data_IF_583717747401
#
_entry.id   IF_583717747401
#
_cell.length_a   1.000
_cell.length_b   1.000
_cell.length_c   1.000
_cell.angle_alpha   90.00
_cell.angle_beta   90.00
_cell.angle_gamma   90.00
#
_symmetry.space_group_name_H-M   'P 1'
#
loop_
_entity.id
_entity.type
_entity.pdbx_description
1 polymer ?
#
# COMPACT_ATOMS: atom_id res chain seq x y z
N UNK A 1 -11.98 21.37 -4.85
CA UNK A 1 -11.73 21.97 -3.38
C UNK A 1 -11.67 23.59 -3.75
N UNK A 2 -11.19 24.05 -4.25
CA UNK A 2 -10.86 25.91 -4.36
C UNK A 2 -11.79 26.52 -5.22
N UNK A 3 -12.66 25.49 -5.88
CA UNK A 3 -13.11 26.12 -6.86
C UNK A 3 -14.84 25.94 -6.82
N UNK A 4 -14.87 25.18 -5.06
CA UNK A 4 -16.70 24.78 -4.69
C UNK A 4 -17.17 25.78 -3.99
N UNK A 5 -18.14 26.35 -3.89
CA UNK A 5 -19.25 27.62 -3.24
C UNK A 5 -19.13 27.16 -2.25
N UNK A 6 -19.35 25.89 -1.95
CA UNK A 6 -19.25 25.47 -0.25
C UNK A 6 -18.63 23.93 -0.12
N UNK A 7 -17.89 23.72 0.54
CA UNK A 7 -16.96 22.66 1.38
C UNK A 7 -17.73 22.18 2.97
N UNK A 8 -17.93 21.38 2.93
CA UNK A 8 -18.54 20.18 4.32
C UNK A 8 -17.49 19.45 4.52
N UNK A 9 -16.32 19.66 6.08
CA UNK A 9 -15.53 18.87 6.32
C UNK A 9 -15.98 18.07 7.09
N UNK A 10 -16.00 16.60 7.48
CA UNK A 10 -16.25 15.52 7.94
C UNK A 10 -14.95 15.24 8.85
N UNK A 11 -14.86 15.28 10.24
CA UNK A 11 -14.33 14.76 11.34
C UNK A 11 -14.33 14.74 12.57
N UNK A 12 -13.48 14.61 13.40
CA UNK A 12 -12.10 15.08 13.39
C UNK A 12 -11.07 13.68 12.96
N UNK A 13 -12.01 12.83 13.09
CA UNK A 13 -11.24 10.92 12.72
C UNK A 13 -11.76 10.51 11.62
N UNK A 14 -11.68 9.38 11.43
CA UNK A 14 -12.41 8.33 10.84
C UNK A 14 -12.70 6.83 11.77
N UNK A 15 -14.48 6.72 10.88
CA UNK A 15 -14.89 5.56 11.41
C UNK A 15 -15.47 6.08 12.63
N UNK A 16 -15.79 5.70 13.93
CA UNK A 16 -16.42 6.18 15.23
C UNK A 16 -15.60 6.95 15.87
N UNK A 17 -14.54 7.61 14.63
CA UNK A 17 -13.97 9.02 15.98
C UNK A 17 -13.67 10.32 14.66
N UNK A 18 -15.26 10.28 13.63
CA UNK A 18 -15.64 11.00 12.57
C UNK A 18 -16.87 11.03 12.90
N UNK A 19 -17.75 11.48 11.41
CA UNK A 19 -18.68 11.41 11.58
C UNK A 19 -19.93 12.71 12.13
N UNK A 20 -18.86 14.14 12.66
CA UNK A 20 -19.36 15.06 12.95
C UNK A 20 -18.94 16.48 11.81
N UNK A 21 -19.89 17.12 11.60
CA UNK A 21 -18.99 18.34 10.60
C UNK A 21 -18.47 19.68 11.30
N UNK A 22 -17.11 19.21 11.18
CA UNK A 22 -16.06 20.61 11.81
C UNK A 22 -16.26 22.07 11.47
N UNK A 23 -16.58 21.64 9.75
CA UNK A 23 -16.87 23.21 9.37
C UNK A 23 -17.96 23.18 7.93
N UNK A 24 -18.12 23.87 7.80
CA UNK A 24 -18.87 24.35 6.44
C UNK A 24 -18.83 25.75 5.97
N UNK A 25 -18.94 25.69 4.79
CA UNK A 25 -19.03 27.23 4.07
C UNK A 25 -17.87 26.87 2.90
N UNK A 26 -17.44 28.22 2.14
CA UNK A 26 -16.34 28.93 1.81
C UNK A 26 -15.19 28.21 2.34
N UNK A 27 -14.18 27.97 1.15
CA UNK A 27 -12.85 27.31 1.67
C UNK A 27 -12.01 27.95 2.64
N UNK A 28 -12.10 29.62 2.33
CA UNK A 28 -11.31 30.62 3.50
C UNK A 28 -11.62 30.04 4.53
N UNK A 29 -13.23 29.78 5.28
CA UNK A 29 -13.99 29.34 6.38
C UNK A 29 -12.45 28.17 7.01
N UNK A 30 -12.86 26.74 6.04
CA UNK A 30 -11.96 26.18 6.22
C UNK A 30 -10.90 25.91 6.96
N UNK A 31 -9.81 26.91 6.03
CA UNK A 31 -8.67 27.25 6.27
C UNK A 31 -8.64 27.92 7.12
N UNK A 32 -9.34 29.14 7.88
CA UNK A 32 -9.41 29.55 9.43
C UNK A 32 -9.95 28.65 10.56
N UNK A 33 -10.33 27.52 10.64
CA UNK A 33 -10.81 26.37 11.17
C UNK A 33 -9.55 25.78 12.22
N UNK A 34 -9.53 25.76 12.96
CA UNK A 34 -8.23 25.14 13.89
C UNK A 34 -8.47 23.64 13.78
N UNK A 35 -9.70 23.24 14.14
CA UNK A 35 -10.15 21.71 13.62
C UNK A 35 -10.20 21.00 12.63
N UNK A 36 -10.29 21.85 11.99
CA UNK A 36 -10.31 21.30 10.23
C UNK A 36 -8.55 20.60 9.88
N UNK A 37 -9.04 19.31 10.15
CA UNK A 37 -7.88 18.43 9.48
C UNK A 37 -7.01 19.15 7.96
N UNK A 38 -8.07 19.31 7.51
CA UNK A 38 -8.15 19.49 6.20
C UNK A 38 -7.67 21.11 5.93
N UNK A 39 -8.10 21.83 6.64
CA UNK A 39 -7.48 23.16 7.05
C UNK A 39 -6.36 22.97 7.23
N UNK A 40 -5.87 22.62 8.14
CA UNK A 40 -4.22 22.58 8.60
C UNK A 40 -3.35 22.24 7.49
N UNK A 41 -3.80 21.01 6.76
CA UNK A 41 -3.07 20.38 5.27
C UNK A 41 -3.20 21.13 4.22
N UNK A 42 -3.95 22.27 4.46
CA UNK A 42 -3.97 23.31 3.15
C UNK A 42 -3.18 24.42 3.47
N UNK A 43 -3.07 24.95 5.03
CA UNK A 43 -2.62 25.86 5.11
C UNK A 43 -0.73 25.52 5.05
N UNK A 44 -0.48 24.43 5.24
CA UNK A 44 0.87 24.18 5.58
C UNK A 44 0.97 22.42 4.61
N UNK A 45 1.01 23.09 3.66
CA UNK A 45 1.46 21.80 2.66
C UNK A 45 3.20 21.18 2.21
N UNK A 46 2.84 19.85 2.26
CA UNK A 46 4.36 18.72 2.27
C UNK A 46 5.44 19.93 1.31
N UNK A 47 6.57 19.41 1.77
CA UNK A 47 7.41 20.08 1.43
C UNK A 47 8.32 18.96 1.14
N UNK A 48 8.61 19.07 -0.48
CA UNK A 48 9.17 17.69 -0.90
C UNK A 48 10.74 18.26 -1.42
N UNK A 49 11.77 17.33 -1.36
CA UNK A 49 11.43 16.26 -0.88
C UNK A 49 11.35 16.33 0.76
N UNK A 50 10.56 15.40 1.43
CA UNK A 50 9.98 15.19 2.94
C UNK A 50 11.46 14.93 3.94
N UNK A 51 12.35 14.38 2.98
CA UNK A 51 13.62 13.78 3.53
C UNK A 51 14.23 14.95 3.53
N UNK A 52 14.29 15.98 2.95
CA UNK A 52 15.57 16.76 2.91
C UNK A 52 16.07 16.73 1.23
N UNK A 53 16.56 15.22 1.06
CA UNK A 53 17.50 15.04 0.01
C UNK A 53 16.75 13.58 -0.85
N UNK A 54 16.68 13.68 -2.41
CA UNK A 54 16.36 12.63 -2.81
C UNK A 54 17.52 11.62 -2.71
N UNK A 55 16.98 10.12 -2.97
CA UNK A 55 18.19 9.17 -2.98
C UNK A 55 18.69 8.94 -4.21
N UNK A 56 20.55 9.01 -4.05
CA UNK A 56 21.29 9.26 -5.50
C UNK A 56 20.84 8.23 -6.22
N UNK A 57 20.51 8.42 -7.95
CA UNK A 57 20.45 7.36 -8.58
C UNK A 57 21.87 6.97 -9.59
N UNK A 58 22.72 6.26 -9.11
CA UNK A 58 23.82 5.08 -10.25
C UNK A 58 23.57 5.45 -11.37
N UNK A 59 24.71 5.63 -12.08
CA UNK A 59 24.66 5.31 -13.37
C UNK A 59 23.90 6.07 -14.37
N UNK A 60 23.58 7.43 -13.81
CA UNK A 60 22.81 8.65 -14.91
C UNK A 60 23.59 9.57 -15.68
N UNK A 61 25.31 9.55 -15.73
CA UNK A 61 25.98 10.49 -15.88
C UNK A 61 26.39 11.59 -15.16
N UNK A 62 25.79 11.73 -14.31
CA UNK A 62 26.02 12.59 -13.50
C UNK A 62 27.03 13.04 -12.79
N UNK A 63 28.25 13.75 -12.64
CA UNK A 63 29.23 14.35 -11.78
C UNK A 63 28.60 14.72 -10.65
N UNK A 64 29.63 14.70 -9.43
CA UNK A 64 29.25 15.19 -8.04
C UNK A 64 30.00 16.24 -8.18
N UNK A 65 29.58 17.53 -7.77
CA UNK A 65 30.19 18.75 -8.25
C UNK A 65 31.76 19.24 -7.30
N UNK A 66 32.23 19.25 -8.17
CA UNK A 66 33.73 19.63 -8.17
C UNK A 66 34.64 18.87 -7.18
N UNK A 67 35.77 18.40 -7.57
CA UNK A 67 36.61 18.24 -7.32
C UNK A 67 37.79 17.77 -8.40
N UNK A 68 38.72 18.58 -8.82
CA UNK A 68 39.71 18.50 -9.65
C UNK A 68 40.19 17.34 -9.26
N UNK A 69 40.62 16.36 -9.83
CA UNK A 69 42.12 15.63 -10.76
C UNK A 69 41.80 14.44 -12.01
N UNK A 70 42.70 14.21 -12.37
CA UNK A 70 42.90 13.71 -13.64
C UNK A 70 43.50 12.05 -13.31
N UNK A 71 43.12 10.66 -13.73
CA UNK A 71 43.78 9.86 -14.62
C UNK A 71 43.30 8.50 -14.23
N UNK A 72 43.35 7.89 -15.65
CA UNK A 72 43.07 6.13 -14.84
C UNK A 72 42.18 5.14 -15.54
N UNK A 73 42.05 5.19 -16.02
CA UNK A 73 40.31 3.82 -17.02
C UNK A 73 40.45 2.51 -15.81
N UNK A 74 39.39 2.32 -15.39
CA UNK A 74 39.23 1.07 -14.85
C UNK A 74 37.46 1.47 -14.91
N UNK A 75 36.90 -0.01 -15.90
CA UNK A 75 35.88 0.04 -16.35
C UNK A 75 35.02 0.03 -14.52
N UNK A 76 33.84 1.39 -14.72
CA UNK A 76 32.80 1.02 -13.54
C UNK A 76 31.72 0.16 -13.97
N UNK A 77 31.67 -0.59 -13.37
CA UNK A 77 30.66 -1.90 -13.24
C UNK A 77 29.28 -1.31 -13.54
N UNK A 78 28.58 -1.86 -14.64
CA UNK A 78 27.23 -0.95 -15.35
C UNK A 78 26.18 -1.29 -14.19
N UNK A 79 25.53 -0.32 -13.83
CA UNK A 79 23.86 -0.13 -13.95
C UNK A 79 23.38 -1.29 -13.09
N UNK A 80 23.07 -0.98 -11.89
CA UNK A 80 21.36 -2.06 -11.08
C UNK A 80 20.31 -1.33 -11.76
N UNK A 81 19.89 -1.34 -13.00
CA UNK A 81 18.69 -1.00 -13.89
C UNK A 81 18.03 -2.04 -14.01
N UNK A 82 16.46 -1.67 -13.88
CA UNK A 82 15.53 -2.97 -14.81
C UNK A 82 15.38 -2.16 -16.37
N UNK A 83 15.40 -2.91 -17.16
CA UNK A 83 15.68 -2.30 -18.61
C UNK A 83 14.36 -3.35 -19.31
N UNK A 84 12.99 -2.53 -19.42
CA UNK A 84 12.30 -3.31 -20.26
C UNK A 84 12.49 -2.43 -21.81
N UNK A 85 12.64 -3.24 -23.04
CA UNK A 85 12.70 -2.75 -24.27
C UNK A 85 11.58 -3.01 -25.36
N UNK A 86 11.03 -2.25 -26.09
CA UNK A 86 9.96 -2.50 -27.16
C UNK A 86 8.65 -2.87 -26.25
N UNK A 87 7.94 -2.51 -25.24
CA UNK A 87 7.16 -2.69 -24.95
C UNK A 87 6.19 -1.98 -25.32
N UNK A 88 4.96 -2.95 -26.03
CA UNK A 88 3.85 -2.93 -27.33
C UNK A 88 2.20 -3.62 -26.52
N UNK A 89 1.78 -2.69 -25.69
CA UNK A 89 0.66 -3.52 -25.55
C UNK A 89 -0.16 -2.14 -25.10
N UNK A 90 -1.79 -2.40 -26.03
CA UNK A 90 -2.70 -1.71 -26.17
C UNK A 90 -2.06 -0.45 -26.87
N UNK A 91 -2.53 0.53 -26.24
CA UNK A 91 -1.53 2.10 -27.29
C UNK A 91 -0.41 2.17 -27.14
N UNK A 92 0.57 1.53 -26.47
CA UNK A 92 1.94 1.91 -26.04
C UNK A 92 3.09 1.47 -27.33
N UNK A 93 3.56 2.45 -27.43
CA UNK A 93 4.04 2.44 -28.77
C UNK A 93 5.56 1.70 -29.21
N UNK A 94 5.81 0.69 -28.73
CA UNK A 94 6.72 -0.07 -28.41
C UNK A 94 8.25 0.72 -27.71
N UNK A 95 7.96 1.26 -26.34
CA UNK A 95 8.47 2.00 -25.33
C UNK A 95 9.56 1.18 -24.97
N UNK A 96 10.81 2.09 -24.42
CA UNK A 96 11.55 1.65 -23.95
C UNK A 96 11.77 2.25 -22.11
N UNK A 97 11.19 1.92 -20.94
CA UNK A 97 11.53 1.60 -19.85
C UNK A 97 12.52 1.44 -18.44
N UNK A 98 13.00 2.61 -18.31
CA UNK A 98 14.18 2.22 -17.15
C UNK A 98 13.87 2.45 -15.86
N UNK A 99 13.71 1.44 -14.85
CA UNK A 99 13.64 1.87 -13.19
C UNK A 99 14.87 1.54 -12.53
N UNK A 100 15.80 2.17 -11.93
CA UNK A 100 17.01 2.52 -11.06
C UNK A 100 16.03 1.35 -9.71
N UNK A 101 17.21 0.39 -9.54
CA UNK A 101 16.84 -0.68 -8.20
C UNK A 101 17.17 0.48 -6.79
N UNK A 102 16.15 -0.12 -6.06
CA UNK A 102 16.43 0.56 -4.48
C UNK A 102 15.98 1.56 -4.31
N UNK A 103 14.77 2.52 -5.34
CA UNK A 103 14.40 3.35 -5.83
C UNK A 103 12.98 4.02 -5.41
N UNK A 104 12.24 4.83 -4.75
CA UNK A 104 11.27 4.71 -5.66
C UNK A 104 11.18 5.35 -6.53
N UNK A 105 10.08 4.49 -8.01
CA UNK A 105 9.74 5.34 -8.90
C UNK A 105 8.40 5.73 -9.31
N UNK A 106 8.20 7.03 -9.85
CA UNK A 106 6.50 7.24 -9.87
C UNK A 106 6.65 7.10 -10.98
N UNK A 107 5.42 6.42 -11.65
CA UNK A 107 4.56 6.63 -13.41
C UNK A 107 3.55 7.50 -13.26
N UNK A 108 4.09 8.31 -13.64
CA UNK A 108 2.89 9.50 -14.02
C UNK A 108 2.16 9.86 -15.37
N UNK A 109 1.10 10.73 -15.64
CA UNK A 109 1.07 10.88 -17.05
C UNK A 109 -0.72 11.07 -17.50
N UNK A 110 -1.17 11.77 -17.82
CA UNK A 110 -2.74 11.64 -18.05
C UNK A 110 -3.68 10.16 -18.23
N UNK A 111 -4.65 10.40 -17.89
CA UNK A 111 -5.57 9.53 -17.73
C UNK A 111 -5.62 8.53 -19.23
N UNK A 112 -5.61 7.80 -19.25
CA UNK A 112 -5.91 6.84 -20.72
C UNK A 112 -4.47 6.56 -21.35
N UNK A 113 -3.10 7.50 -20.97
CA UNK A 113 -1.85 7.40 -21.61
C UNK A 113 -1.16 5.92 -21.19
N UNK A 114 -1.57 4.92 -21.43
CA UNK A 114 -0.67 3.83 -20.85
C UNK A 114 -0.72 3.25 -19.28
N UNK A 115 -0.39 4.05 -18.30
CA UNK A 115 -0.06 3.67 -17.43
C UNK A 115 -0.08 2.08 -16.77
N UNK A 116 -1.57 1.97 -16.25
CA UNK A 116 -1.79 0.61 -16.04
C UNK A 116 -2.01 -0.72 -16.87
N UNK A 117 -2.18 0.15 -18.28
CA UNK A 117 -1.21 -1.34 -19.13
C UNK A 117 0.64 -1.42 -19.03
N UNK A 118 1.58 -0.52 -19.01
CA UNK A 118 2.80 -0.47 -18.90
C UNK A 118 2.84 -1.47 -17.56
N UNK A 119 2.26 -1.39 -16.69
CA UNK A 119 2.73 -2.05 -15.19
C UNK A 119 2.12 -3.29 -14.44
N UNK A 120 0.54 -3.78 -15.50
CA UNK A 120 -0.25 -4.75 -15.48
C UNK A 120 0.43 -5.41 -16.65
N UNK A 121 -0.03 -5.31 -17.82
CA UNK A 121 0.66 -5.95 -18.83
C UNK A 121 1.96 -6.12 -19.39
N UNK A 122 2.71 -5.27 -19.10
CA UNK A 122 3.68 -5.24 -19.55
C UNK A 122 5.26 -5.43 -18.41
N UNK A 123 5.09 -4.65 -17.38
CA UNK A 123 6.08 -4.59 -16.07
C UNK A 123 6.45 -5.88 -15.50
N UNK A 124 4.92 -6.24 -14.75
CA UNK A 124 4.44 -7.45 -13.75
C UNK A 124 4.96 -8.62 -14.73
N UNK A 125 4.18 -8.75 -15.75
CA UNK A 125 4.42 -10.03 -16.27
C UNK A 125 6.14 -10.52 -16.61
N UNK A 126 6.52 -9.34 -17.46
CA UNK A 126 8.02 -9.53 -18.06
C UNK A 126 9.07 -10.11 -16.58
N UNK A 127 8.96 -8.70 -15.71
CA UNK A 127 10.00 -9.32 -14.29
C UNK A 127 9.52 -11.02 -13.80
N UNK A 128 8.18 -10.95 -13.34
CA UNK A 128 7.48 -12.34 -13.19
C UNK A 128 8.43 -12.99 -14.50
N UNK A 129 8.29 -13.27 -15.87
CA UNK A 129 8.51 -14.11 -16.81
C UNK A 129 10.58 -14.20 -16.25
N UNK A 130 11.35 -13.56 -16.14
CA UNK A 130 12.54 -13.28 -16.34
C UNK A 130 13.00 -13.95 -14.74
N UNK A 131 11.97 -13.98 -13.85
CA UNK A 131 12.64 -14.06 -13.10
C UNK A 131 12.09 -16.24 -12.37
N UNK A 132 11.10 -16.20 -13.49
CA UNK A 132 10.59 -17.82 -13.46
C UNK A 132 11.36 -18.70 -14.19
N UNK A 133 12.06 -19.49 -13.49
CA UNK A 133 13.24 -20.54 -14.05
C UNK A 133 12.25 -21.39 -15.61
N UNK A 134 10.68 -21.33 -15.24
CA UNK A 134 10.11 -22.29 -16.50
C UNK A 134 9.20 -21.27 -17.48
N UNK A 135 9.98 -21.57 -18.64
CA UNK A 135 9.36 -20.94 -19.70
C UNK A 135 7.63 -20.94 -20.14
N UNK A 136 7.48 -20.08 -19.47
CA UNK A 136 6.00 -19.55 -19.39
C UNK A 136 5.81 -20.54 -20.83
N UNK A 137 5.21 -21.62 -21.10
CA UNK A 137 4.31 -21.59 -22.30
C UNK A 137 2.88 -20.77 -22.50
N UNK A 138 3.08 -20.03 -22.90
CA UNK A 138 2.42 -19.01 -22.93
C UNK A 138 2.14 -18.68 -24.97
N UNK A 139 0.82 -19.26 -25.55
CA UNK A 139 0.78 -19.46 -27.03
C UNK A 139 0.76 -17.82 -27.78
N UNK A 140 0.64 -17.00 -27.03
CA UNK A 140 0.75 -15.28 -27.34
C UNK A 140 2.43 -14.63 -27.34
N UNK A 141 2.86 -14.15 -28.42
CA UNK A 141 3.91 -13.42 -28.35
C UNK A 141 4.01 -12.01 -27.36
N UNK A 142 5.36 -12.22 -26.53
CA UNK A 142 5.22 -11.51 -25.47
C UNK A 142 5.12 -10.03 -25.77
N UNK A 143 4.40 -8.94 -24.89
CA UNK A 143 4.36 -7.58 -24.81
C UNK A 143 5.33 -6.49 -24.92
N UNK A 144 6.43 -7.68 -24.62
CA UNK A 144 7.71 -6.81 -24.55
C UNK A 144 8.90 -7.38 -25.45
N UNK A 145 9.85 -6.81 -25.60
CA UNK A 145 11.00 -7.42 -26.93
C UNK A 145 11.91 -7.82 -25.87
N UNK A 146 12.30 -7.55 -25.00
CA UNK A 146 13.40 -7.94 -23.64
C UNK A 146 13.55 -7.24 -22.79
N UNK A 147 14.09 -8.11 -21.51
CA UNK A 147 14.08 -7.62 -20.36
C UNK A 147 15.41 -7.90 -19.83
N UNK A 148 15.93 -6.64 -19.17
CA UNK A 148 17.91 -6.64 -18.13
C UNK A 148 17.13 -5.79 -17.57
N UNK A 149 18.07 -6.93 -15.87
CA UNK A 149 18.19 -6.51 -15.24
C UNK A 149 17.17 -6.74 -14.10
N UNK A 150 16.44 -7.79 -14.36
CA UNK A 150 15.91 -8.18 -13.60
C UNK A 150 15.80 -9.33 -12.54
N UNK A 151 17.10 -10.26 -13.01
CA UNK A 151 17.75 -11.02 -11.87
C UNK A 151 18.05 -10.28 -10.66
N UNK A 152 18.13 -9.32 -10.46
CA UNK A 152 18.45 -8.38 -9.24
C UNK A 152 17.24 -8.62 -8.33
N UNK A 153 16.42 -8.99 -8.61
CA UNK A 153 15.19 -9.05 -7.71
C UNK A 153 15.03 -10.34 -7.27
N UNK A 154 14.52 -11.01 -6.21
CA UNK A 154 13.79 -11.96 -5.50
C UNK A 154 13.01 -12.56 -6.45
N UNK A 155 11.94 -11.53 -6.02
CA UNK A 155 9.96 -11.46 -6.60
C UNK A 155 9.66 -9.92 -7.01
N UNK A 156 8.70 -10.21 -7.38
CA UNK A 156 7.47 -8.97 -7.74
C UNK A 156 6.39 -9.39 -7.47
N UNK A 157 6.27 -7.97 -6.93
CA UNK A 157 4.72 -7.99 -5.77
C UNK A 157 3.59 -6.81 -6.59
N UNK A 158 2.33 -6.87 -6.69
CA UNK A 158 1.47 -6.40 -7.17
C UNK A 158 0.86 -6.02 -6.27
N UNK A 159 0.68 -4.93 -5.71
CA UNK A 159 -0.33 -4.04 -4.39
C UNK A 159 -1.60 -3.13 -5.89
N UNK A 160 -2.66 -4.35 -6.05
CA UNK A 160 -3.76 -3.58 -6.78
C UNK A 160 -5.04 -3.23 -5.79
N UNK A 161 -6.13 -2.64 -6.28
CA UNK A 161 -7.20 -2.58 -5.36
C UNK A 161 -8.26 -3.70 -5.40
N UNK A 162 -7.74 -4.60 -5.80
CA UNK A 162 -9.05 -5.91 -5.62
C UNK A 162 -9.25 -6.35 -4.40
N UNK A 163 -10.38 -7.21 -3.66
CA UNK A 163 -10.73 -7.16 -2.55
C UNK A 163 -9.92 -7.74 -1.91
N UNK A 164 -9.36 -7.77 -0.67
CA UNK A 164 -8.12 -9.14 0.05
C UNK A 164 -9.38 -10.27 0.15
N UNK A 165 -10.54 -10.61 -0.12
CA UNK A 165 -11.04 -11.38 0.39
C UNK A 165 -12.39 -11.60 -0.16
N UNK A 166 -12.98 -12.18 -0.85
CA UNK A 166 -14.22 -12.35 -1.29
C UNK A 166 -15.30 -12.61 -0.40
N UNK A 167 -15.19 -13.31 0.88
CA UNK A 167 -15.94 -14.07 1.78
C UNK A 167 -15.70 -12.93 2.88
N UNK A 168 -17.24 -13.34 4.04
CA UNK A 168 -16.69 -12.57 5.11
C UNK A 168 -16.24 -13.41 6.63
N UNK A 169 -15.14 -14.43 6.08
CA UNK A 169 -14.16 -15.13 6.79
C UNK A 169 -13.08 -14.34 6.76
N UNK A 170 -12.97 -13.53 5.67
CA UNK A 170 -12.03 -13.22 5.45
C UNK A 170 -11.83 -11.14 5.91
N UNK A 171 -10.61 -10.96 7.20
CA UNK A 171 -11.10 -9.94 7.56
C UNK A 171 -9.11 -9.45 7.68
N UNK A 172 -9.29 -8.13 8.29
CA UNK A 172 -7.72 -7.41 8.43
C UNK A 172 -6.92 -8.53 9.17
N UNK A 173 -7.21 -9.37 10.12
CA UNK A 173 -6.61 -9.80 11.27
C UNK A 173 -6.04 -11.09 10.51
N UNK A 174 -7.05 -11.83 10.06
CA UNK A 174 -6.74 -12.99 8.86
C UNK A 174 -5.68 -12.69 8.07
N UNK A 175 -6.12 -11.44 6.81
CA UNK A 175 -5.20 -11.57 6.04
C UNK A 175 -3.55 -11.08 6.40
N UNK A 176 -3.67 -10.41 7.19
CA UNK A 176 -1.72 -10.18 7.76
C UNK A 176 -1.24 -11.21 8.67
N UNK A 177 -2.40 -12.28 9.01
CA UNK A 177 -1.57 -13.12 9.55
C UNK A 177 -2.24 -13.26 11.12
N UNK A 178 -2.30 -11.95 11.81
CA UNK A 178 -1.84 -11.85 13.67
C UNK A 178 -2.93 -12.62 13.94
N UNK A 179 -4.03 -13.22 13.46
CA UNK A 179 -5.34 -13.69 13.85
C UNK A 179 -4.59 -15.02 14.27
N UNK A 180 -3.58 -15.80 14.02
CA UNK A 180 -2.62 -17.11 14.18
C UNK A 180 -2.17 -16.61 15.53
N UNK A 181 -1.53 -15.65 15.73
CA UNK A 181 -1.00 -15.50 17.25
C UNK A 181 -2.07 -14.89 18.34
N UNK A 182 -2.66 -14.29 17.74
CA UNK A 182 -4.38 -14.25 18.71
C UNK A 182 -4.86 -15.26 19.64
N UNK A 183 -5.19 -16.80 18.13
CA UNK A 183 -5.90 -17.93 18.96
C UNK A 183 -4.40 -18.55 19.67
N UNK A 184 -3.35 -18.36 19.33
CA UNK A 184 -2.06 -19.18 20.26
C UNK A 184 -2.35 -18.89 21.53
N UNK A 185 -2.41 -17.11 21.57
CA UNK A 185 -2.40 -16.75 22.66
C UNK A 185 -3.51 -17.34 24.03
N UNK A 186 -5.09 -17.24 23.24
CA UNK A 186 -6.01 -17.29 23.73
C UNK A 186 -5.60 -19.11 24.37
N UNK A 187 -5.52 -19.47 23.63
CA UNK A 187 -5.57 -21.14 23.81
C UNK A 187 -4.11 -21.42 24.87
N UNK A 188 -3.17 -20.72 25.30
CA UNK A 188 -2.13 -20.56 26.53
C UNK A 188 -2.97 -20.10 27.41
N UNK A 189 -4.37 -19.44 27.68
CA UNK A 189 -4.40 -18.96 28.92
C UNK A 189 -5.04 -20.35 30.05
N UNK A 190 -4.51 -19.85 31.25
CA UNK A 190 -5.15 -21.14 32.33
C UNK A 190 -6.55 -21.67 32.27
N UNK A 191 -7.29 -21.04 32.00
CA UNK A 191 -8.63 -21.17 31.62
C UNK A 191 -8.73 -22.19 30.26
N UNK A 192 -8.43 -21.49 29.89
CA UNK A 192 -8.43 -22.33 28.33
C UNK A 192 -7.36 -23.62 28.22
N UNK A 193 -6.39 -23.82 28.96
CA UNK A 193 -5.77 -25.28 29.27
C UNK A 193 -6.82 -25.93 30.07
N UNK A 194 -7.35 -25.73 31.57
CA UNK A 194 -7.95 -26.49 32.05
C UNK A 194 -9.47 -27.00 31.50
N UNK A 195 -9.88 -26.41 30.28
CA UNK A 195 -10.76 -26.67 29.20
C UNK A 195 -10.25 -27.55 28.50
N UNK A 196 -8.88 -27.60 28.29
CA UNK A 196 -8.47 -28.51 26.62
C UNK A 196 -8.58 -27.77 25.69
N UNK A 197 -8.62 -26.42 25.85
CA UNK A 197 -8.72 -25.91 24.68
C UNK A 197 -8.03 -25.50 23.68
N UNK A 198 -7.55 -26.23 22.39
CA UNK A 198 -5.91 -25.62 21.46
C UNK A 198 -6.67 -24.28 20.89
N UNK A 199 -5.78 -23.51 19.84
CA UNK A 199 -5.82 -22.44 19.21
C UNK A 199 -6.98 -23.29 18.12
N UNK A 200 -7.61 -24.29 17.73
CA UNK A 200 -8.71 -24.23 16.66
C UNK A 200 -10.08 -24.19 17.28
N UNK A 201 -10.00 -24.07 18.91
CA UNK A 201 -11.51 -23.70 19.65
C UNK A 201 -11.38 -22.34 19.09
N UNK A 202 -10.35 -21.80 18.90
CA UNK A 202 -10.11 -20.19 18.67
C UNK A 202 -10.36 -19.54 17.28
N UNK A 203 -10.87 -20.50 16.20
CA UNK A 203 -11.01 -20.30 15.24
C UNK A 203 -12.51 -20.39 14.98
N UNK A 204 -12.90 -19.23 13.91
CA UNK A 204 -14.07 -18.42 13.59
C UNK A 204 -14.17 -19.51 12.36
N UNK A 205 -13.36 -20.23 11.58
CA UNK A 205 -13.06 -20.54 10.71
C UNK A 205 -13.93 -22.05 10.87
N UNK A 206 -13.54 -22.67 11.69
CA UNK A 206 -13.13 -24.21 12.22
C UNK A 206 -14.36 -24.41 13.17
N UNK A 207 -15.27 -25.93 13.27
CA UNK A 207 -16.03 -26.37 13.89
C UNK A 207 -15.41 -26.44 15.22
N UNK A 208 -16.49 -26.62 16.49
CA UNK A 208 -16.03 -26.90 17.99
C UNK A 208 -16.12 -24.91 18.76
N UNK A 209 -15.98 -24.23 18.46
CA UNK A 209 -15.87 -22.71 19.16
C UNK A 209 -16.24 -21.76 18.28
N UNK A 210 -16.44 -21.93 17.11
CA UNK A 210 -17.53 -20.84 16.11
C UNK A 210 -18.81 -20.79 16.94
N UNK A 211 -19.75 -19.86 16.25
CA UNK A 211 -21.24 -19.81 16.16
C UNK A 211 -21.33 -20.59 14.80
N UNK A 212 -22.22 -21.81 15.29
CA UNK A 212 -22.91 -22.46 14.29
C UNK A 212 -23.82 -21.74 13.81
N UNK A 213 -24.80 -20.83 14.04
CA UNK A 213 -26.12 -20.67 13.23
C UNK A 213 -26.01 -19.61 12.32
N UNK A 214 -24.28 -18.74 12.32
CA UNK A 214 -23.75 -17.96 11.11
C UNK A 214 -22.50 -18.60 10.51
N UNK A 215 -22.55 -20.08 10.97
CA UNK A 215 -20.90 -20.16 10.41
C UNK A 215 -19.72 -19.81 10.87
N UNK A 216 -19.61 -19.13 11.86
CA UNK A 216 -18.51 -18.27 12.28
C UNK A 216 -18.27 -16.88 11.70
N UNK A 217 -19.31 -16.53 10.84
CA UNK A 217 -19.43 -15.38 10.16
C UNK A 217 -19.61 -14.39 11.18
N UNK A 218 -20.59 -14.28 11.54
CA UNK A 218 -21.17 -12.82 12.69
C UNK A 218 -22.13 -12.36 11.94
N UNK A 219 -22.44 -12.44 10.86
CA UNK A 219 -23.84 -12.38 9.66
C UNK A 219 -24.00 -13.09 8.94
N UNK A 220 -25.30 -12.60 8.72
CA UNK A 220 -25.97 -13.40 7.82
C UNK A 220 -26.50 -12.60 6.98
N UNK A 221 -26.13 -13.45 5.66
CA UNK A 221 -26.52 -13.08 3.95
C UNK A 221 -28.00 -13.20 3.66
N UNK A 222 -28.99 -12.07 3.80
CA UNK A 222 -30.24 -11.81 3.59
C UNK A 222 -30.12 -11.81 2.04
N UNK A 223 -30.95 -12.30 1.02
CA UNK A 223 -31.10 -12.73 -0.90
C UNK A 223 -32.67 -12.37 -0.56
N UNK A 224 -32.71 -10.81 -1.14
CA UNK A 224 -34.28 -10.39 -1.49
C UNK A 224 -33.75 -9.86 -2.83
N UNK A 225 -35.46 -10.20 -3.35
CA UNK A 225 -35.72 -10.12 -4.88
C UNK A 225 -35.25 -8.46 -5.81
N UNK A 226 -34.79 -8.55 -6.54
CA UNK A 226 -34.63 -7.42 -7.25
C UNK A 226 -33.52 -6.40 -6.14
N UNK A 227 -33.35 -6.76 -4.98
CA UNK A 227 -32.07 -5.72 -3.99
C UNK A 227 -30.91 -6.43 -4.05
N UNK A 228 -29.57 -5.29 -3.73
CA UNK A 228 -28.70 -5.62 -3.65
C UNK A 228 -28.93 -6.86 -1.91
N UNK A 229 -28.17 -7.75 -2.31
CA UNK A 229 -27.71 -8.58 -0.97
C UNK A 229 -27.52 -7.42 0.38
N UNK A 230 -28.41 -7.43 1.43
CA UNK A 230 -28.07 -7.23 2.83
C UNK A 230 -27.31 -8.53 3.33
N UNK A 231 -26.85 -7.65 4.42
CA UNK A 231 -26.41 -8.56 5.63
C UNK A 231 -26.48 -8.38 6.80
N UNK A 232 -27.27 -9.33 7.72
CA UNK A 232 -27.74 -8.51 9.21
C UNK A 232 -27.01 -9.67 9.97
N UNK A 233 -26.62 -8.58 11.17
CA UNK A 233 -25.96 -9.46 12.52
C UNK A 233 -26.78 -10.55 12.86
N UNK A 234 -26.06 -11.82 13.39
CA UNK A 234 -26.22 -12.71 13.70
C UNK A 234 -27.05 -12.85 14.93
N UNK A 235 -28.65 -13.49 15.32
CA UNK A 235 -28.94 -13.18 16.50
C UNK A 235 -28.64 -14.13 17.58
N UNK A 236 -27.77 -14.78 17.13
CA UNK A 236 -27.30 -15.88 18.19
C UNK A 236 -25.89 -15.20 19.10
N UNK A 237 -24.95 -14.64 18.13
CA UNK A 237 -23.36 -14.47 18.73
C UNK A 237 -23.72 -12.81 18.80
N UNK A 238 -24.61 -12.09 17.98
CA UNK A 238 -24.67 -10.51 18.39
C UNK A 238 -23.66 -10.10 17.19
N UNK A 239 -23.10 -11.17 16.12
CA UNK A 239 -21.65 -10.65 15.15
C UNK A 239 -20.53 -11.01 16.48
N UNK A 240 -20.40 -11.70 17.26
CA UNK A 240 -19.36 -11.74 18.08
C UNK A 240 -18.42 -13.55 17.47
N UNK A 241 -18.87 -14.15 16.48
CA UNK A 241 -18.75 -15.03 15.66
C UNK A 241 -18.55 -16.45 16.29
N UNK A 242 -18.48 -16.54 18.09
CA UNK A 242 -18.39 -17.29 18.72
C UNK A 242 -19.49 -17.80 19.43
N UNK A 243 -19.77 -18.96 20.17
CA UNK A 243 -20.26 -19.89 21.15
C UNK A 243 -19.47 -19.12 22.71
N UNK A 244 -21.17 -19.21 23.37
CA UNK A 244 -20.34 -19.02 24.56
C UNK A 244 -19.63 -19.40 25.92
N UNK A 245 -19.31 -20.51 25.70
CA UNK A 245 -18.42 -20.92 26.15
C UNK A 245 -17.17 -20.89 25.75
N UNK A 246 -16.75 -20.64 24.40
CA UNK A 246 -15.33 -19.59 23.98
C UNK A 246 -15.43 -18.29 24.68
N UNK A 247 -16.74 -17.60 24.62
CA UNK A 247 -16.54 -16.27 25.09
C UNK A 247 -16.61 -16.16 26.52
N UNK A 248 -16.13 -17.43 27.37
CA UNK A 248 -15.66 -17.45 28.45
C UNK A 248 -14.09 -17.00 28.73
N UNK A 249 -13.83 -17.43 28.19
CA UNK A 249 -12.24 -17.26 27.88
C UNK A 249 -11.49 -15.82 27.53
N UNK A 250 -11.22 -15.24 28.68
CA UNK A 250 -10.66 -13.66 28.45
C UNK A 250 -9.09 -13.59 29.31
N UNK A 251 -8.91 -12.46 28.08
CA UNK A 251 -7.20 -12.19 28.12
C UNK A 251 -7.56 -10.89 28.21
N UNK A 252 -7.16 -10.22 30.13
CA UNK A 252 -7.00 -8.52 29.97
C UNK A 252 -8.27 -8.54 30.09
N UNK A 253 -9.18 -9.00 30.98
CA UNK A 253 -10.96 -8.99 30.72
C UNK A 253 -11.19 -8.66 29.58
N UNK A 254 -11.09 -9.23 28.24
CA UNK A 254 -11.95 -9.81 27.50
C UNK A 254 -11.61 -10.94 26.52
N UNK A 255 -12.66 -11.35 25.71
CA UNK A 255 -12.88 -12.45 25.08
C UNK A 255 -12.29 -12.08 23.63
N UNK A 256 -12.39 -13.00 22.67
CA UNK A 256 -11.58 -12.99 21.58
C UNK A 256 -12.68 -12.48 20.68
N UNK A 257 -14.45 -12.38 21.08
CA UNK A 257 -15.23 -12.03 20.25
C UNK A 257 -14.79 -10.28 20.32
N UNK A 258 -14.58 -9.84 21.58
CA UNK A 258 -14.04 -8.38 21.89
C UNK A 258 -12.99 -8.39 20.96
N UNK A 259 -12.22 -8.75 20.83
CA UNK A 259 -10.74 -8.40 20.42
C UNK A 259 -10.83 -8.12 18.93
N UNK A 260 -12.07 -9.02 18.24
CA UNK A 260 -12.34 -8.83 17.03
C UNK A 260 -13.03 -7.88 16.52
N UNK A 261 -13.46 -6.87 17.60
CA UNK A 261 -14.50 -5.71 17.87
C UNK A 261 -13.49 -4.49 17.78
N UNK A 262 -12.73 -4.89 18.27
CA UNK A 262 -11.54 -3.38 18.64
C UNK A 262 -11.22 -2.79 17.42
N UNK A 263 -10.61 -1.50 17.20
CA UNK A 263 -10.48 -0.62 16.45
C UNK A 263 -8.86 -1.65 16.91
N UNK A 264 -7.78 -1.27 15.24
CA UNK A 264 -6.80 -1.74 15.03
C UNK A 264 -5.96 -0.77 15.92
N UNK A 265 -5.72 0.56 16.06
CA UNK A 265 -5.53 1.35 16.79
C UNK A 265 -5.51 0.82 18.44
N UNK A 266 -7.02 0.46 19.21
CA UNK A 266 -7.01 0.11 20.20
C UNK A 266 -6.76 -1.59 20.56
N UNK A 267 -6.37 -2.86 19.28
CA UNK A 267 -5.87 -3.69 19.46
C UNK A 267 -4.25 -3.38 19.52
N UNK A 268 -3.60 -2.42 19.28
CA UNK A 268 -2.18 -2.27 19.43
C UNK A 268 -1.71 -2.15 20.45
N UNK A 269 -2.64 -1.20 21.25
CA UNK A 269 -2.47 -0.45 22.68
C UNK A 269 -2.68 -1.62 23.58
N UNK A 270 -3.92 -2.53 23.24
CA UNK A 270 -4.24 -3.89 23.92
C UNK A 270 -3.00 -4.99 23.92
N UNK A 271 -2.15 -5.35 23.01
CA UNK A 271 -1.46 -6.28 22.52
C UNK A 271 0.37 -5.46 22.60
N UNK A 272 -0.09 -4.48 23.49
CA UNK A 272 1.12 -3.84 23.08
C UNK A 272 2.43 -4.74 24.47
N UNK A 273 2.09 -5.35 25.05
CA UNK A 273 3.19 -6.37 25.84
C UNK A 273 3.42 -8.10 25.10
N UNK A 274 2.67 -7.92 23.89
CA UNK A 274 3.16 -9.18 23.03
C UNK A 274 4.09 -8.45 21.72
N UNK A 275 5.08 -8.46 21.32
CA UNK A 275 5.67 -7.64 20.30
C UNK A 275 4.94 -8.23 18.89
N UNK A 276 4.80 -10.03 19.26
CA UNK A 276 4.37 -9.99 17.53
C UNK A 276 3.33 -10.01 16.96
N UNK A 277 2.04 -9.11 17.51
CA UNK A 277 0.93 -8.80 17.68
C UNK A 277 1.24 -7.41 17.86
N UNK A 278 1.66 -7.06 18.27
CA UNK A 278 1.91 -5.05 18.70
C UNK A 278 2.73 -4.63 17.57
N UNK A 279 3.61 -5.08 17.10
CA UNK A 279 4.40 -4.26 15.18
C UNK A 279 3.66 -4.53 14.38
N UNK A 280 2.99 -6.09 14.02
CA UNK A 280 1.75 -5.52 12.81
C UNK A 280 0.71 -4.37 12.71
N UNK A 281 -0.10 -4.83 14.09
CA UNK A 281 -0.85 -3.84 14.46
C UNK A 281 -0.82 -2.44 14.49
N UNK A 282 0.63 -1.92 15.08
CA UNK A 282 1.18 -0.45 14.85
C UNK A 282 1.38 0.01 13.45
N UNK A 283 1.86 -0.58 13.13
CA UNK A 283 1.83 -0.80 11.36
C UNK A 283 0.54 -0.28 10.63
N UNK A 284 -0.29 -0.94 10.48
CA UNK A 284 -1.59 -1.24 10.36
C UNK A 284 -1.76 0.15 10.74
N UNK A 285 -1.93 0.68 12.14
CA UNK A 285 -2.37 1.98 12.54
C UNK A 285 -1.91 3.27 11.89
N UNK A 286 -0.33 3.00 11.74
CA UNK A 286 0.44 4.12 11.65
C UNK A 286 -0.13 4.30 9.58
N UNK A 287 -0.73 3.26 8.77
CA UNK A 287 -1.17 3.52 7.44
C UNK A 287 -2.24 4.45 7.34
N UNK A 288 -2.62 4.23 8.51
CA UNK A 288 -4.51 5.42 8.70
C UNK A 288 -5.60 4.11 8.49
N UNK A 289 -5.27 2.98 8.66
CA UNK A 289 -6.44 1.92 9.01
C UNK A 289 -6.63 1.73 10.54
N UNK A 290 -5.92 2.79 11.49
CA UNK A 290 -6.24 2.58 12.63
C UNK A 290 -8.30 2.91 13.30
N UNK A 291 -8.46 3.42 12.49
CA UNK A 291 -10.22 3.04 12.93
C UNK A 291 -11.26 1.72 12.99
N UNK A 292 -10.26 1.25 11.71
CA UNK A 292 -11.23 -0.08 11.41
C UNK A 292 -11.25 -1.45 12.45
N UNK A 293 -11.99 -2.07 12.55
CA UNK A 293 -12.06 -3.44 13.22
C UNK A 293 -11.32 -4.54 12.66
N UNK A 294 -10.67 -5.44 13.63
CA UNK A 294 -9.43 -6.49 13.32
C UNK A 294 -10.45 -7.33 12.90
N UNK A 295 -11.80 -7.70 12.51
CA UNK A 295 -12.89 -8.37 12.57
C UNK A 295 -13.45 -7.99 11.29
N UNK A 296 -13.28 -6.90 10.85
CA UNK A 296 -14.50 -6.23 10.02
C UNK A 296 -14.29 -7.32 8.47
N UNK A 297 -15.36 -7.19 8.32
CA UNK A 297 -15.13 -8.63 6.71
C UNK A 297 -14.98 -7.73 5.38
N UNK A 298 -14.10 -8.76 4.95
CA UNK A 298 -13.35 -7.56 3.90
C UNK A 298 -14.44 -7.12 3.29
N UNK A 299 -15.65 -7.64 2.49
CA UNK A 299 -16.28 -7.33 1.33
C UNK A 299 -16.85 -5.94 1.48
N UNK A 300 -16.71 -5.44 2.77
CA UNK A 300 -17.21 -4.09 3.44
C UNK A 300 -15.95 -3.02 3.10
N UNK A 301 -14.52 -3.46 3.03
CA UNK A 301 -13.33 -2.61 2.84
C UNK A 301 -13.93 -2.05 1.72
N UNK A 302 -13.50 -0.46 1.40
CA UNK A 302 -12.66 0.21 0.49
C UNK A 302 -11.74 -0.28 -0.11
N UNK A 303 -11.93 0.15 -1.73
CA UNK A 303 -10.30 -0.29 -2.23
C UNK A 303 -8.93 -0.03 -1.97
N UNK A 304 -8.80 1.10 -1.68
CA UNK A 304 -7.88 1.94 -0.67
C UNK A 304 -7.76 1.49 0.17
N UNK A 305 -8.28 0.81 1.23
CA UNK A 305 -8.50 -0.11 2.78
C UNK A 305 -8.01 -1.05 2.20
N UNK A 306 -8.37 -1.85 1.57
CA UNK A 306 -7.48 -3.81 1.10
C UNK A 306 -6.11 -3.32 0.86
N UNK A 307 -6.01 -1.91 -0.44
CA UNK A 307 -4.73 -2.24 -0.68
C UNK A 307 -3.81 -2.11 0.27
N UNK A 308 -3.82 -1.06 1.02
CA UNK A 308 -3.03 -0.48 2.50
C UNK A 308 -3.00 -1.77 3.12
N UNK A 309 -4.31 -2.67 3.47
CA UNK A 309 -3.84 -4.03 4.14
C UNK A 309 -2.88 -4.78 3.37
N UNK A 310 -2.95 -4.90 2.15
CA UNK A 310 -1.66 -6.55 1.05
C UNK A 310 -0.06 -5.00 1.80
N UNK A 311 -0.77 -3.86 1.70
CA UNK A 311 0.77 -3.23 1.47
C UNK A 311 1.89 -3.60 2.78
N UNK A 312 0.57 -3.17 3.81
CA UNK A 312 1.13 -3.76 5.29
C UNK A 312 2.18 -5.40 5.75
N UNK A 313 0.67 -6.05 4.51
CA UNK A 313 1.11 -7.49 5.22
C UNK A 313 2.61 -7.69 4.47
N UNK A 314 2.82 -7.32 3.15
CA UNK A 314 4.33 -7.23 2.63
C UNK A 314 5.32 -6.92 3.42
N UNK A 315 5.17 -5.93 4.16
CA UNK A 315 5.70 -4.96 5.07
C UNK A 315 6.48 -6.01 6.28
N UNK A 316 5.03 -6.75 6.63
CA UNK A 316 4.82 -7.71 8.09
C UNK A 316 5.76 -8.47 7.85
N UNK A 317 5.20 -9.33 6.15
CA UNK A 317 5.79 -10.77 5.77
C UNK A 317 7.70 -10.73 5.49
N UNK A 318 7.88 -9.46 4.68
CA UNK A 318 9.21 -9.35 4.55
C UNK A 318 10.08 -8.78 6.05
N UNK A 319 9.30 -8.57 6.89
CA UNK A 319 9.99 -8.18 8.39
C UNK A 319 10.28 -9.86 9.27
N UNK A 320 9.30 -10.78 8.75
CA UNK A 320 9.60 -11.88 9.50
C UNK A 320 10.43 -12.84 8.67
N UNK A 321 10.28 -12.96 7.60
CA UNK A 321 11.59 -13.77 6.45
C UNK A 321 12.94 -13.13 7.08
N UNK A 322 13.07 -11.52 6.51
CA UNK A 322 14.32 -11.07 7.16
C UNK A 322 14.78 -11.12 8.21
N UNK A 323 13.95 -11.51 8.98
CA UNK A 323 14.46 -11.63 10.97
C UNK A 323 15.23 -12.95 10.98
N UNK A 324 14.49 -13.83 10.28
CA UNK A 324 14.41 -15.51 10.54
C UNK A 324 15.84 -15.52 9.28
N UNK A 325 16.41 -14.83 8.17
CA UNK A 325 17.12 -14.91 7.15
C UNK A 325 18.75 -14.34 7.94
N UNK A 326 18.43 -13.10 8.58
CA UNK A 326 19.42 -12.42 9.09
C UNK A 326 20.01 -13.29 10.27
N UNK A 327 19.26 -14.11 11.22
CA UNK A 327 19.69 -15.03 11.95
C UNK A 327 20.33 -16.44 11.82
N UNK A 328 20.37 -16.29 10.02
CA UNK A 328 20.50 -17.94 9.35
C UNK A 328 21.96 -17.20 8.32
N UNK A 329 22.94 -15.82 9.13
CA UNK A 329 23.77 -15.65 8.40
C UNK A 329 23.78 -15.12 6.54
N UNK A 330 22.55 -15.50 6.16
CA UNK A 330 22.49 -15.45 4.07
C UNK A 330 22.67 -14.24 4.69
N UNK A 331 23.87 -13.30 3.68
CA UNK A 331 24.22 -11.72 3.59
C UNK A 331 23.74 -11.29 2.22
N UNK A 332 23.02 -12.44 1.92
CA UNK A 332 22.57 -12.32 -0.07
C UNK A 332 20.51 -12.05 -0.15
N UNK A 333 19.80 -11.57 0.55
CA UNK A 333 18.81 -11.73 0.69
C UNK A 333 18.33 -10.52 -0.91
N UNK A 334 18.52 -11.43 -1.82
CA UNK A 334 18.11 -10.11 -3.28
C UNK A 334 16.22 -9.51 -2.66
N UNK A 335 16.27 -8.33 -3.21
CA UNK A 335 15.55 -7.22 -3.02
C UNK A 335 14.49 -7.74 -3.42
N UNK A 336 13.18 -7.20 -3.08
CA UNK A 336 11.98 -7.55 -4.14
C UNK A 336 11.27 -5.74 -4.89
N UNK A 337 10.69 -6.21 -5.73
CA UNK A 337 10.12 -5.18 -6.82
C UNK A 337 8.47 -5.05 -6.11
N UNK A 338 7.88 -3.71 -5.58
CA UNK A 338 6.62 -3.47 -5.42
C UNK A 338 5.98 -2.58 -6.75
N UNK A 339 5.05 -3.12 -7.69
CA UNK A 339 4.26 -2.23 -8.15
C UNK A 339 2.74 -2.15 -7.49
N UNK A 340 2.79 -0.88 -7.58
CA UNK A 340 1.43 -0.55 -6.98
C UNK A 340 0.84 0.41 -7.64
N UNK A 341 -0.31 0.53 -7.72
CA UNK A 341 -1.09 1.36 -8.60
C UNK A 341 -2.27 2.34 -7.61
N UNK A 342 -2.09 3.43 -7.84
CA UNK A 342 -3.05 4.62 -7.71
C UNK A 342 -3.08 4.32 -6.28
N UNK A 343 -1.73 4.31 -5.16
CA UNK A 343 -2.07 4.10 -3.51
C UNK A 343 -2.81 5.37 -2.58
N UNK A 344 -3.27 6.48 -3.12
CA UNK A 344 -3.73 7.43 -2.69
C UNK A 344 -4.87 7.58 -2.93
N UNK A 345 -6.00 6.55 -3.68
CA UNK A 345 -7.45 6.82 -3.91
C UNK A 345 -8.05 6.46 -2.49
N UNK A 346 -9.17 7.19 -2.59
CA UNK A 346 -9.50 7.67 -0.63
C UNK A 346 -9.13 7.69 0.10
N UNK A 347 -7.49 8.28 0.04
CA UNK A 347 -7.28 9.12 1.26
C UNK A 347 -7.09 10.50 1.25
N UNK A 348 -7.33 11.02 2.35
CA UNK A 348 -7.11 12.34 2.92
C UNK A 348 -5.98 12.72 3.08
N UNK A 349 -5.69 14.42 2.18
CA UNK A 349 -4.33 14.69 1.97
C UNK A 349 -3.11 14.67 3.55
N UNK A 350 -3.85 14.45 4.29
CA UNK A 350 -3.29 14.89 5.80
C UNK A 350 -2.89 13.00 5.93
N UNK A 351 -3.55 11.79 5.27
CA UNK A 351 -2.57 10.65 5.26
C UNK A 351 -1.85 10.53 3.88
N UNK A 352 -1.91 10.91 3.05
CA UNK A 352 -0.88 10.66 1.98
C UNK A 352 0.93 10.29 2.61
N UNK A 353 0.85 11.45 3.42
CA UNK A 353 2.18 11.72 4.50
C UNK A 353 2.87 10.40 5.00
N UNK A 354 1.68 9.96 5.56
CA UNK A 354 1.94 8.42 6.64
C UNK A 354 2.19 7.26 5.01
N UNK A 355 1.33 7.69 3.87
CA UNK A 355 1.75 6.47 3.26
C UNK A 355 3.43 6.72 2.34
N UNK A 356 3.68 7.85 2.01
CA UNK A 356 4.83 7.85 1.58
C UNK A 356 6.06 7.65 2.52
N UNK A 357 5.81 7.81 3.87
CA UNK A 357 6.93 6.87 4.89
C UNK A 357 6.48 5.52 4.77
N UNK A 358 5.88 5.33 4.80
CA UNK A 358 5.49 3.75 4.60
C UNK A 358 6.23 3.14 3.13
N UNK A 359 6.17 3.86 1.82
CA UNK A 359 6.77 3.68 0.56
C UNK A 359 7.80 3.92 0.70
N UNK A 360 8.06 4.85 1.37
CA UNK A 360 10.27 5.06 1.89
C UNK A 360 11.03 4.09 2.74
N UNK A 361 10.32 3.30 4.05
CA UNK A 361 10.77 2.37 4.48
C UNK A 361 10.98 0.61 3.24
N UNK A 362 9.90 0.95 2.66
CA UNK A 362 10.15 -0.25 2.00
C UNK A 362 11.45 0.50 1.07
N UNK A 363 11.73 1.11 0.05
CA UNK A 363 12.85 1.52 -0.14
C UNK A 363 13.87 1.57 0.87
N UNK A 364 13.78 2.12 1.90
CA UNK A 364 15.20 1.64 3.06
C UNK A 364 15.86 0.26 3.45
N UNK A 365 14.36 -0.82 3.32
CA UNK A 365 14.91 -1.79 3.31
C UNK A 365 15.71 -2.76 2.20
N UNK A 366 15.84 -1.60 1.33
CA UNK A 366 16.63 -1.79 -0.07
C UNK A 366 15.62 -2.16 -1.33
N UNK A 367 14.10 -2.34 -1.33
CA UNK A 367 13.36 -2.61 -2.06
C UNK A 367 13.37 -1.46 -3.18
N UNK A 368 12.47 -2.29 -4.22
CA UNK A 368 12.73 -1.29 -5.31
C UNK A 368 10.93 -1.03 -5.45
N UNK A 369 10.58 -0.07 -5.40
CA UNK A 369 9.12 1.02 -5.43
C UNK A 369 8.31 1.65 -6.32
N UNK A 370 7.54 0.94 -7.62
CA UNK A 370 7.05 1.91 -8.49
C UNK A 370 5.92 1.98 -7.93
N UNK A 371 5.54 2.94 -8.61
CA UNK A 371 3.68 3.54 -8.20
C UNK A 371 3.33 4.35 -8.98
N UNK A 372 1.86 3.86 -10.26
CA UNK A 372 1.55 4.61 -10.91
C UNK A 372 0.60 5.73 -9.96
N UNK A 373 0.86 7.01 -10.18
CA UNK A 373 0.17 8.16 -9.71
C UNK A 373 -0.22 9.50 -10.88
N UNK A 374 -0.80 9.73 -10.05
CA UNK A 374 -1.50 11.46 -10.11
C UNK A 374 -1.62 12.19 -9.62
N UNK A 375 -1.26 12.13 -7.67
CA UNK A 375 -1.33 12.85 -6.74
C UNK A 375 -0.03 13.68 -6.83
N UNK A 376 -0.49 14.96 -6.75
CA UNK A 376 0.84 15.81 -6.66
C UNK A 376 2.13 15.53 -5.77
N UNK A 377 1.67 15.47 -4.85
CA UNK A 377 2.63 15.08 -3.58
C UNK A 377 3.49 14.13 -3.77
N UNK A 378 2.70 13.07 -4.52
CA UNK A 378 3.63 11.54 -4.91
C UNK A 378 4.75 11.48 -5.61
N UNK A 379 4.30 11.92 -6.83
CA UNK A 379 5.26 11.77 -7.96
C UNK A 379 6.09 13.45 -7.53
N UNK A 380 5.73 14.16 -6.91
CA UNK A 380 6.99 15.01 -6.49
C UNK A 380 8.17 14.62 -5.40
N UNK A 381 7.67 13.41 -4.26
CA UNK A 381 8.57 12.67 -3.88
C UNK A 381 9.58 11.66 -3.92
N UNK A 382 9.07 11.36 -5.73
CA UNK A 382 9.91 10.04 -5.98
C UNK A 382 11.36 10.33 -5.87
N UNK A 383 11.82 9.22 -6.00
CA UNK A 383 13.48 9.24 -6.52
C UNK A 383 13.65 9.92 -7.84
N UNK A 384 12.96 9.07 -8.95
CA UNK A 384 12.74 8.94 -10.43
C UNK A 384 11.56 8.78 -10.70
N UNK A 385 11.14 9.64 -11.58
CA UNK A 385 9.98 9.29 -12.64
C UNK A 385 9.85 9.49 -14.25
N UNK A 386 8.62 8.75 -14.41
CA UNK A 386 8.59 8.39 -15.74
C UNK A 386 7.07 8.73 -16.08
N UNK A 387 7.16 9.80 -17.01
CA UNK A 387 5.56 10.94 -17.63
C UNK A 387 5.47 10.34 -18.77
N UNK A 388 4.27 9.55 -18.97
CA UNK A 388 3.48 8.61 -20.05
C UNK A 388 2.28 9.76 -20.73
N UNK A 389 2.69 9.89 -22.05
CA UNK A 389 1.89 10.55 -22.89
C UNK A 389 2.06 11.04 -23.91
N UNK A 390 1.91 11.44 -24.87
CA UNK A 390 1.88 13.24 -24.28
C UNK A 390 0.15 13.36 -23.97
N UNK A 391 -0.56 12.53 -24.51
CA UNK A 391 -2.62 12.61 -24.59
C UNK A 391 -2.33 11.28 -24.54
N UNK A 392 -3.80 10.67 -24.58
CA UNK A 392 -4.63 9.47 -23.86
C UNK A 392 -4.59 8.97 -25.42
N UNK A 393 -5.11 7.55 -25.37
CA UNK A 393 -5.67 6.78 -26.03
C UNK A 393 -4.44 6.58 -27.63
N UNK A 394 -5.27 6.94 -28.69
CA UNK A 394 -4.01 6.07 -29.63
C UNK A 394 -2.95 7.73 -29.83
N UNK A 395 -3.13 8.43 -28.93
CA UNK A 395 -2.10 9.80 -29.49
C UNK A 395 -1.23 9.62 -28.33
N UNK A 396 -1.52 8.67 -27.04
CA UNK A 396 -0.74 8.73 -26.02
C UNK A 396 0.55 7.12 -26.30
N UNK A 397 1.16 6.65 -24.75
CA UNK A 397 1.65 5.37 -25.03
C UNK A 397 3.52 5.89 -25.66
N UNK A 398 3.56 6.83 -24.81
CA UNK A 398 5.28 7.42 -24.86
C UNK A 398 5.69 7.71 -23.62
N UNK A 399 6.73 7.86 -23.62
CA UNK A 399 7.85 8.26 -23.02
C UNK A 399 7.78 10.14 -22.77
N UNK A 400 7.40 10.63 -22.27
CA UNK A 400 7.19 12.33 -22.92
C UNK A 400 8.64 12.84 -22.23
N UNK A 401 8.63 12.28 -20.36
CA UNK A 401 9.83 12.32 -20.13
C UNK A 401 10.36 11.46 -18.72
N UNK A 402 11.56 11.43 -18.63
CA UNK A 402 11.89 10.52 -17.27
C UNK A 402 13.03 11.16 -16.82
N UNK A 403 13.37 10.85 -15.27
CA UNK A 403 14.45 11.73 -15.00
C UNK A 403 14.07 12.00 -13.27
N UNK A 404 15.09 12.64 -12.24
CA UNK A 404 14.61 13.06 -11.12
C UNK A 404 13.40 14.50 -11.39
N UNK A 405 12.38 14.04 -10.31
CA UNK A 405 11.40 15.34 -10.53
C UNK A 405 11.88 16.79 -11.02
N UNK A 406 12.84 16.99 -10.37
CA UNK A 406 13.88 18.34 -10.93
C UNK A 406 13.91 18.19 -12.32
N UNK A 407 14.26 17.47 -13.01
CA UNK A 407 14.49 17.37 -14.36
C UNK A 407 12.98 17.18 -15.17
N UNK A 408 12.21 16.41 -14.72
CA UNK A 408 11.08 16.46 -15.36
C UNK A 408 10.18 17.98 -15.47
N UNK A 409 10.30 18.54 -14.28
CA UNK A 409 9.73 19.73 -14.13
C UNK A 409 10.08 20.24 -15.06
N UNK A 410 11.40 20.33 -15.41
CA UNK A 410 11.47 21.81 -16.70
C UNK A 410 11.27 21.08 -18.20
N UNK A 411 10.73 19.73 -17.96
CA UNK A 411 10.08 19.12 -19.77
C UNK A 411 9.12 20.14 -20.46
N UNK A 412 9.28 20.46 -21.67
CA UNK A 412 8.16 21.72 -22.07
C UNK A 412 6.70 20.66 -22.44
N UNK A 413 6.97 19.86 -22.78
CA UNK A 413 6.05 18.93 -23.38
C UNK A 413 5.40 18.23 -22.71
N UNK A 414 6.10 17.60 -21.05
CA UNK A 414 5.24 16.78 -20.18
C UNK A 414 4.25 17.78 -19.87
N UNK A 415 2.95 17.05 -19.66
CA UNK A 415 1.97 17.81 -18.92
C UNK A 415 1.72 17.64 -17.09
N UNK A 416 2.86 16.37 -16.70
CA UNK A 416 3.05 16.90 -15.33
C UNK A 416 3.80 17.88 -14.84
N UNK A 417 4.93 18.47 -15.92
CA UNK A 417 5.93 19.09 -15.32
C UNK A 417 5.50 21.08 -14.74
N UNK A 418 4.27 21.58 -15.21
CA UNK A 418 3.88 22.82 -14.43
C UNK A 418 3.06 22.31 -13.26
N UNK A 419 2.54 21.47 -12.88
CA UNK A 419 1.75 20.99 -11.86
C UNK A 419 3.19 20.68 -10.43
N UNK A 420 4.62 20.07 -11.03
CA UNK A 420 5.86 19.49 -10.17
C UNK A 420 6.42 20.42 -9.90
N UNK A 421 6.76 21.55 -11.14
CA UNK A 421 7.32 22.99 -10.86
C UNK A 421 6.99 23.79 -10.04
N UNK A 422 5.67 24.15 -9.90
CA UNK A 422 4.52 24.37 -8.60
C UNK A 422 4.99 24.39 -7.48
N UNK A 423 5.09 22.84 -7.02
CA UNK A 423 5.48 22.62 -6.03
C UNK A 423 6.93 22.88 -5.23
N UNK A 424 7.73 21.78 -6.17
CA UNK A 424 9.25 22.46 -5.80
C UNK A 424 9.66 23.54 -5.88
N UNK A 425 8.75 24.53 -6.07
CA UNK A 425 9.23 25.93 -5.71
C UNK A 425 8.49 26.64 -4.96
N UNK A 426 7.13 25.97 -4.48
CA UNK A 426 6.59 26.24 -2.88
C UNK A 426 7.37 25.70 -1.43
N UNK A 427 8.45 24.85 -1.69
CA UNK A 427 9.31 24.08 -0.60
C UNK A 427 10.23 25.09 -0.49
N UNK A 428 10.75 25.76 -1.34
CA UNK A 428 12.02 26.64 -1.44
C UNK A 428 11.64 28.41 -1.09
N UNK A 429 10.56 28.37 -0.20
CA UNK A 429 9.98 29.52 0.21
C UNK A 429 10.36 29.50 1.66
#
# INVERSE_FOLDING_TARGET
MRRADTIIDLGPGAGRFGGEVIAQGPLKALIKDKRSVTGQALREPMKHPLRGSRRPILGTGVPPVSSKKKTGKMPVPHAEWLVIEGAHANNLKSIEVRIPAGRLTVITGVSGSGKSTLLHQVLHPAVKAALSKKKAATDSEPLWKSVQGAGQFAAVYEVDQSPIGKTSRSCPATYVGIMDDIRKLFAQLPTARARGYDAGRFSFNTDGGRCETCGGNGVIKVEMNFLPTTRVHCEVCHGLRYNSATLEIEYNGKHIGDVLRMSITEAAEFFSSQPRLARPLQLLADTGLGYLQLGQPSPTLSGGEAQRIKLVSELSGGVSRSATEKLRGLTNTKKNLYLIEEPTIGLHISDVARLLDILHRLVDDGHTVVVIEHHPDLFAEADYLIDIGPEAGAEGGQVVASGTPEQVAKHKTSRTAPFLSRLLTQGRA
#
